data_IF_991671911996
#
_entry.id   IF_991671911996
#
_cell.length_a   1.000
_cell.length_b   1.000
_cell.length_c   1.000
_cell.angle_alpha   90.00
_cell.angle_beta   90.00
_cell.angle_gamma   90.00
#
_symmetry.space_group_name_H-M   'P 1'
#
loop_
_entity.id
_entity.type
_entity.pdbx_description
1 polymer ?
#
# COMPACT_ATOMS: atom_id res chain seq x y z
N UNK A 1 -33.44 2.51 -5.41
CA UNK A 1 -33.01 3.48 -6.59
C UNK A 1 -31.82 2.44 -7.40
N UNK A 2 -32.22 3.01 -8.89
CA UNK A 2 -31.45 2.18 -10.01
C UNK A 2 -30.32 2.85 -9.98
N UNK A 3 -29.36 2.08 -9.94
CA UNK A 3 -28.13 2.28 -9.86
C UNK A 3 -27.32 3.06 -10.98
N UNK A 4 -28.42 3.35 -12.17
CA UNK A 4 -28.15 4.08 -13.33
C UNK A 4 -28.78 5.46 -12.69
N UNK A 5 -29.29 5.91 -12.10
CA UNK A 5 -29.87 7.75 -11.25
C UNK A 5 -28.74 7.62 -10.49
N UNK A 6 -27.45 7.27 -10.62
CA UNK A 6 -26.18 7.25 -9.27
C UNK A 6 -25.12 7.23 -10.06
N UNK A 7 -25.28 7.46 -11.34
CA UNK A 7 -24.10 7.76 -12.09
C UNK A 7 -23.49 9.21 -11.61
N UNK A 8 -24.00 10.24 -11.50
CA UNK A 8 -23.28 11.57 -11.33
C UNK A 8 -22.46 11.39 -10.20
N UNK A 9 -22.77 10.48 -9.43
CA UNK A 9 -22.21 10.26 -8.06
C UNK A 9 -21.25 9.60 -7.72
N UNK A 10 -21.16 8.63 -9.15
CA UNK A 10 -20.29 7.58 -8.72
C UNK A 10 -18.74 7.86 -9.68
N UNK A 11 -19.19 8.94 -10.64
CA UNK A 11 -18.31 9.81 -11.34
C UNK A 11 -17.43 11.15 -10.22
N UNK A 12 -18.53 11.70 -9.74
CA UNK A 12 -17.21 12.50 -8.51
C UNK A 12 -16.56 11.60 -7.80
N UNK A 13 -17.25 10.20 -6.95
CA UNK A 13 -16.34 9.76 -6.08
C UNK A 13 -14.81 9.34 -6.85
N UNK A 14 -15.31 9.06 -8.07
CA UNK A 14 -14.01 8.38 -8.75
C UNK A 14 -13.39 9.34 -8.82
N UNK A 15 -13.37 10.41 -9.09
CA UNK A 15 -12.70 11.80 -9.28
C UNK A 15 -12.10 12.34 -8.20
N UNK A 16 -12.51 12.03 -6.43
CA UNK A 16 -12.29 12.02 -5.48
C UNK A 16 -11.19 11.48 -4.87
N UNK A 17 -11.56 10.10 -5.35
CA UNK A 17 -11.43 8.95 -4.24
C UNK A 17 -10.65 7.99 -5.19
N UNK A 18 -11.07 7.79 -6.07
CA UNK A 18 -9.71 7.20 -7.10
C UNK A 18 -8.27 8.07 -7.50
N UNK A 19 -7.46 7.52 -7.23
CA UNK A 19 -6.10 8.65 -7.73
C UNK A 19 -6.02 8.65 -9.29
N UNK A 20 -4.46 8.74 -9.52
CA UNK A 20 -4.41 8.64 -10.74
C UNK A 20 -4.57 6.98 -11.22
N UNK A 21 -5.49 6.88 -12.81
CA UNK A 21 -5.84 5.68 -13.21
C UNK A 21 -4.36 5.65 -14.59
N UNK A 22 -3.50 4.29 -14.61
CA UNK A 22 -2.48 4.16 -15.77
C UNK A 22 -2.95 4.46 -17.06
N UNK A 23 -2.30 4.80 -17.94
CA UNK A 23 -2.49 5.42 -19.39
C UNK A 23 -3.31 4.46 -20.15
N UNK A 24 -3.51 2.98 -20.11
CA UNK A 24 -3.94 1.87 -20.49
C UNK A 24 -5.03 1.17 -19.79
N UNK A 25 -5.81 1.76 -18.33
CA UNK A 25 -6.68 1.22 -17.38
C UNK A 25 -7.54 1.11 -18.28
N UNK A 26 -8.31 1.98 -18.92
CA UNK A 26 -9.45 2.05 -19.70
C UNK A 26 -9.43 0.70 -20.58
N UNK A 27 -8.27 -0.12 -21.16
CA UNK A 27 -8.18 -1.30 -22.04
C UNK A 27 -8.11 -2.81 -21.60
N UNK A 28 -7.41 -2.15 -19.88
CA UNK A 28 -7.16 -3.13 -19.27
C UNK A 28 -8.58 -3.94 -18.34
N UNK A 29 -9.24 -4.81 -18.42
CA UNK A 29 -10.15 -5.15 -17.66
C UNK A 29 -10.22 -5.57 -16.49
N UNK A 30 -8.54 -6.06 -15.94
CA UNK A 30 -8.42 -6.71 -14.96
C UNK A 30 -8.66 -5.67 -13.77
N UNK A 31 -7.33 -4.31 -14.68
CA UNK A 31 -6.85 -3.36 -13.68
C UNK A 31 -8.61 -2.75 -13.34
N UNK A 32 -9.10 -3.05 -14.19
CA UNK A 32 -10.95 -1.84 -14.30
C UNK A 32 -11.79 -2.48 -12.95
N UNK A 33 -11.30 -3.49 -13.04
CA UNK A 33 -12.45 -4.50 -11.87
C UNK A 33 -11.81 -4.36 -10.76
N UNK A 34 -9.97 -4.59 -10.57
CA UNK A 34 -10.05 -4.56 -9.40
C UNK A 34 -10.27 -2.92 -8.98
N UNK A 35 -10.08 -1.75 -9.64
CA UNK A 35 -9.97 -0.64 -9.35
C UNK A 35 -11.73 -0.11 -9.00
N UNK A 36 -12.64 -0.77 -9.60
CA UNK A 36 -13.74 -0.83 -9.48
C UNK A 36 -14.34 -1.49 -7.66
N UNK A 37 -13.57 -2.60 -7.89
CA UNK A 37 -13.55 -2.94 -5.98
C UNK A 37 -13.12 -2.37 -4.88
N UNK A 38 -12.25 -1.62 -5.19
CA UNK A 38 -11.45 -0.64 -4.72
C UNK A 38 -12.48 0.46 -4.26
N UNK A 39 -12.94 0.99 -5.40
CA UNK A 39 -14.34 2.20 -5.27
C UNK A 39 -15.53 1.46 -4.41
N UNK A 40 -15.86 0.30 -4.73
CA UNK A 40 -17.04 0.02 -4.01
C UNK A 40 -16.59 -0.08 -2.07
N UNK A 41 -15.08 -0.71 -2.05
CA UNK A 41 -15.04 -0.49 -0.73
C UNK A 41 -14.90 0.98 0.26
N UNK A 42 -14.28 2.18 -0.53
CA UNK A 42 -14.51 3.55 -0.46
C UNK A 42 -15.94 3.69 -0.45
N UNK A 43 -17.03 3.23 -0.46
CA UNK A 43 -18.37 3.93 -0.10
C UNK A 43 -18.78 3.43 1.25
N UNK A 44 -20.06 4.74 1.68
CA UNK A 44 -20.34 4.71 2.67
C UNK A 44 -21.14 3.62 2.88
N UNK A 45 -20.97 2.68 4.41
CA UNK A 45 -21.28 1.31 4.49
C UNK A 45 -23.19 1.28 4.17
N UNK A 46 -23.86 2.07 4.20
CA UNK A 46 -25.33 1.75 3.89
C UNK A 46 -25.61 1.74 2.32
N UNK A 47 -24.84 2.13 1.22
CA UNK A 47 -24.53 1.77 -0.08
C UNK A 47 -23.83 0.23 -0.45
N UNK A 48 -22.95 0.01 0.72
CA UNK A 48 -22.53 -1.42 0.30
C UNK A 48 -23.08 -2.46 0.70
N UNK A 49 -24.21 -2.21 1.58
CA UNK A 49 -25.20 -2.64 1.83
C UNK A 49 -26.59 -3.20 0.97
N UNK A 50 -26.59 -1.77 0.36
CA UNK A 50 -27.61 -2.05 -0.61
C UNK A 50 -27.49 -2.61 -2.49
N UNK A 51 -26.45 -2.07 -2.17
CA UNK A 51 -25.76 -3.11 -3.88
C UNK A 51 -24.50 -3.81 -3.19
N UNK A 52 -24.55 -5.29 -3.81
CA UNK A 52 -22.92 -6.11 -3.41
C UNK A 52 -22.03 -5.61 -4.21
N UNK A 53 -20.75 -6.10 -4.14
CA UNK A 53 -19.66 -5.80 -4.79
C UNK A 53 -19.77 -5.76 -6.14
N UNK A 54 -19.86 -7.33 -6.32
CA UNK A 54 -20.05 -7.63 -7.29
C UNK A 54 -21.17 -7.55 -8.62
N UNK A 55 -22.50 -6.88 -8.66
CA UNK A 55 -23.25 -6.31 -8.66
C UNK A 55 -22.50 -4.62 -9.22
N UNK A 56 -21.82 -4.12 -8.05
CA UNK A 56 -21.56 -2.74 -8.60
C UNK A 56 -20.69 -2.82 -9.31
N UNK A 57 -19.51 -3.75 -9.62
CA UNK A 57 -18.67 -4.07 -10.37
C UNK A 57 -19.01 -4.28 -11.66
N UNK A 58 -19.84 -5.05 -11.85
CA UNK A 58 -20.24 -5.60 -13.23
C UNK A 58 -21.39 -3.98 -13.76
N UNK A 59 -21.85 -3.57 -12.92
CA UNK A 59 -22.53 -2.42 -13.45
C UNK A 59 -21.50 -1.16 -13.93
N UNK A 60 -19.93 -0.86 -13.11
CA UNK A 60 -19.26 0.07 -13.68
C UNK A 60 -18.89 -0.52 -14.76
N UNK A 61 -18.37 -2.10 -14.98
CA UNK A 61 -17.72 -2.30 -16.23
C UNK A 61 -18.69 -1.93 -17.37
N UNK A 62 -20.06 -2.62 -17.48
CA UNK A 62 -20.54 -2.24 -18.30
C UNK A 62 -20.89 -0.66 -18.76
N UNK A 63 -20.76 0.49 -17.64
CA UNK A 63 -20.94 1.81 -17.80
C UNK A 63 -19.36 2.49 -18.08
N UNK A 64 -18.09 1.47 -17.90
CA UNK A 64 -16.85 2.16 -17.91
C UNK A 64 -16.45 3.66 -18.42
N UNK A 65 -17.40 3.59 -19.93
CA UNK A 65 -16.75 4.83 -21.16
C UNK A 65 -17.59 5.57 -20.04
N UNK A 66 -18.50 6.02 -20.01
CA UNK A 66 -19.87 6.58 -19.32
C UNK A 66 -19.03 7.11 -18.19
N UNK A 67 -18.76 6.33 -17.11
CA UNK A 67 -18.18 6.80 -15.76
C UNK A 67 -16.66 7.33 -16.23
N UNK A 68 -15.80 7.47 -17.10
CA UNK A 68 -14.72 7.76 -17.23
C UNK A 68 -14.60 8.85 -18.33
N UNK A 69 -14.70 8.90 -18.83
CA UNK A 69 -15.14 9.98 -20.09
C UNK A 69 -15.78 11.42 -20.07
N UNK A 70 -15.24 12.00 -18.57
CA UNK A 70 -15.74 13.34 -18.03
C UNK A 70 -14.70 13.85 -18.44
N UNK A 71 -14.95 14.90 -19.55
CA UNK A 71 -14.54 16.46 -19.72
C UNK A 71 -14.19 17.45 -18.38
N UNK A 72 -12.85 17.21 -18.30
CA UNK A 72 -12.24 18.60 -17.38
C UNK A 72 -11.45 18.12 -15.81
N UNK A 73 -11.38 17.20 -15.27
CA UNK A 73 -10.90 17.05 -14.69
C UNK A 73 -10.20 15.68 -14.06
N UNK A 74 -10.12 14.82 -15.23
CA UNK A 74 -9.16 13.67 -15.07
C UNK A 74 -7.48 13.67 -16.32
N UNK A 75 -7.77 14.47 -16.89
CA UNK A 75 -6.91 14.98 -17.78
C UNK A 75 -5.49 15.51 -17.44
N UNK A 76 -5.60 16.64 -16.23
CA UNK A 76 -4.34 17.21 -15.35
C UNK A 76 -4.27 16.72 -14.38
N UNK A 77 -4.70 14.94 -13.97
CA UNK A 77 -4.08 14.73 -13.16
C UNK A 77 -3.63 13.07 -13.50
N UNK A 78 -3.02 14.09 -14.79
CA UNK A 78 -2.41 13.13 -15.27
C UNK A 78 -0.95 12.50 -14.49
N UNK A 79 -0.89 12.27 -13.43
CA UNK A 79 0.62 12.02 -13.06
C UNK A 79 1.23 10.95 -14.01
N UNK A 80 2.61 11.19 -14.63
CA UNK A 80 3.68 10.01 -14.96
C UNK A 80 3.62 9.24 -13.84
N UNK A 81 2.34 8.69 -13.55
CA UNK A 81 3.67 7.20 -12.99
C UNK A 81 3.93 6.32 -15.30
N UNK A 82 5.16 6.84 -15.13
CA UNK A 82 6.07 6.09 -15.88
C UNK A 82 5.96 4.57 -15.66
N UNK A 83 5.35 3.78 -16.87
CA UNK A 83 5.89 2.62 -16.88
C UNK A 83 7.45 2.31 -16.84
N UNK A 84 8.27 3.69 -16.78
CA UNK A 84 9.04 3.55 -17.57
C UNK A 84 10.39 4.49 -16.72
N UNK A 85 10.44 4.50 -15.32
CA UNK A 85 11.75 5.06 -14.84
C UNK A 85 11.14 4.10 -13.12
N UNK A 86 11.75 2.89 -13.04
CA UNK A 86 13.45 3.00 -13.09
C UNK A 86 14.01 1.32 -13.91
N UNK A 87 14.46 1.50 -15.40
CA UNK A 87 15.44 1.18 -15.22
C UNK A 87 16.37 1.67 -15.05
N UNK A 88 16.46 1.93 -13.56
CA UNK A 88 17.65 2.45 -13.04
C UNK A 88 18.87 1.05 -13.25
N UNK A 89 19.85 1.53 -13.93
CA UNK A 89 20.90 0.66 -13.73
C UNK A 89 21.08 0.50 -12.64
N UNK A 90 20.89 -0.95 -11.93
CA UNK A 90 20.56 -1.19 -10.31
C UNK A 90 22.48 -0.76 -10.06
N UNK A 91 22.61 0.25 -8.82
CA UNK A 91 24.01 0.43 -8.31
C UNK A 91 24.70 -1.43 -8.32
N UNK A 92 25.55 -1.60 -8.17
CA UNK A 92 26.29 -2.57 -7.56
C UNK A 92 25.70 -2.44 -6.05
N UNK A 93 25.63 -1.42 -5.40
CA UNK A 93 25.41 -1.90 -3.57
C UNK A 93 23.62 -1.84 -3.73
N UNK A 94 22.56 -1.92 -4.83
CA UNK A 94 21.38 -2.24 -4.97
C UNK A 94 21.41 -3.77 -4.79
N UNK A 95 21.98 -4.20 -6.10
CA UNK A 95 22.02 -5.79 -6.31
C UNK A 95 22.86 -6.38 -5.26
N UNK A 96 24.00 -5.64 -4.45
CA UNK A 96 24.19 -7.11 -3.27
C UNK A 96 23.25 -6.65 -2.22
N UNK A 97 22.41 -5.59 -1.88
CA UNK A 97 21.50 -5.90 -0.67
C UNK A 97 20.18 -6.33 -1.21
N UNK A 98 19.47 -6.70 -2.86
CA UNK A 98 18.71 -7.79 -3.10
C UNK A 98 19.23 -8.95 -3.05
N UNK A 99 20.60 -9.26 -3.10
CA UNK A 99 20.91 -10.82 -2.92
C UNK A 99 20.96 -11.18 -1.13
N UNK A 100 21.77 -9.82 -0.55
CA UNK A 100 21.44 -10.10 0.87
C UNK A 100 20.10 -10.41 1.48
N UNK A 101 18.97 -9.39 1.14
CA UNK A 101 17.80 -9.44 1.69
C UNK A 101 16.88 -11.19 1.02
N UNK A 102 17.02 -11.41 -0.25
CA UNK A 102 17.03 -12.67 -0.75
C UNK A 102 17.73 -13.71 0.86
N UNK A 103 19.04 -13.87 0.69
CA UNK A 103 19.68 -14.62 1.59
C UNK A 103 19.03 -14.86 2.94
N UNK A 104 18.65 -13.97 3.71
CA UNK A 104 18.07 -13.30 5.01
C UNK A 104 16.73 -14.38 4.80
N UNK A 105 15.77 -13.87 3.69
CA UNK A 105 14.59 -15.14 3.68
C UNK A 105 14.91 -16.32 3.60
N UNK A 106 15.74 -17.15 2.70
CA UNK A 106 15.89 -18.36 2.43
C UNK A 106 16.15 -18.31 3.74
N UNK A 107 17.15 -17.97 4.72
CA UNK A 107 17.68 -18.45 6.12
C UNK A 107 16.33 -18.38 7.20
N UNK A 108 15.45 -17.36 7.01
CA UNK A 108 14.34 -17.34 7.76
C UNK A 108 13.59 -18.26 7.96
N UNK A 109 13.49 -18.67 6.21
CA UNK A 109 12.54 -20.76 6.10
C UNK A 109 12.83 -21.43 6.62
N UNK A 110 14.17 -21.84 7.13
CA UNK A 110 15.25 -22.57 7.32
C UNK A 110 15.38 -23.15 9.08
N UNK A 111 15.52 -21.96 9.32
CA UNK A 111 15.75 -21.33 11.09
C UNK A 111 14.61 -20.74 11.76
N UNK A 112 13.33 -20.58 10.96
CA UNK A 112 11.83 -20.43 12.00
C UNK A 112 11.02 -21.42 12.07
N UNK A 113 10.48 -21.54 12.94
CA UNK A 113 9.10 -22.24 12.74
C UNK A 113 7.96 -21.53 11.85
N UNK A 114 7.37 -22.53 11.15
CA UNK A 114 6.11 -21.77 10.37
C UNK A 114 4.81 -21.49 10.93
N UNK A 115 5.15 -20.17 11.77
CA UNK A 115 3.78 -20.12 13.09
C UNK A 115 3.61 -18.71 12.25
N UNK A 116 3.92 -18.04 11.68
CA UNK A 116 4.15 -16.57 11.03
C UNK A 116 3.81 -17.04 9.03
N UNK A 117 3.18 -16.04 8.55
CA UNK A 117 3.17 -16.06 7.30
C UNK A 117 4.39 -14.74 6.78
N UNK A 118 5.78 -15.26 6.15
CA UNK A 118 6.98 -14.53 5.55
C UNK A 118 6.51 -13.22 5.15
N UNK A 119 6.97 -12.36 5.25
CA UNK A 119 6.67 -10.98 5.11
C UNK A 119 7.95 -10.79 3.68
N UNK A 120 7.58 -10.11 2.50
CA UNK A 120 9.00 -9.60 1.52
C UNK A 120 9.67 -7.88 1.89
N UNK A 121 10.20 -8.21 3.04
CA UNK A 121 10.21 -7.25 4.19
C UNK A 121 11.42 -7.45 4.82
N UNK A 122 12.45 -6.70 4.63
CA UNK A 122 13.57 -6.76 6.17
C UNK A 122 14.27 -5.68 6.63
N UNK A 123 13.90 -4.90 7.86
CA UNK A 123 13.79 -4.13 8.33
C UNK A 123 15.42 -4.33 9.06
N UNK A 124 16.15 -2.80 8.76
CA UNK A 124 17.47 -3.02 9.18
C UNK A 124 17.48 -1.28 10.49
N UNK A 125 16.48 -0.59 9.84
CA UNK A 125 16.82 0.95 11.55
C UNK A 125 15.32 1.33 11.50
N UNK A 126 15.45 1.81 12.59
CA UNK A 126 13.96 2.69 12.96
C UNK A 126 14.33 3.86 13.67
N UNK A 127 13.58 5.02 13.97
CA UNK A 127 13.56 6.12 14.62
C UNK A 127 12.13 6.62 14.70
N UNK A 128 11.41 7.08 15.71
CA UNK A 128 10.00 7.82 15.75
C UNK A 128 8.97 6.41 15.52
N UNK A 129 8.67 7.16 14.33
CA UNK A 129 7.05 6.72 13.49
C UNK A 129 7.99 5.77 12.22
N UNK A 130 8.97 6.05 11.98
CA UNK A 130 9.97 5.60 10.69
C UNK A 130 10.68 4.58 11.00
N UNK A 131 10.31 3.74 10.15
CA UNK A 131 11.25 2.17 9.48
C UNK A 131 11.85 2.63 8.26
N UNK A 132 13.23 1.88 8.16
CA UNK A 132 13.80 1.89 7.15
C UNK A 132 14.09 0.13 6.64
N UNK A 133 14.39 0.19 5.11
CA UNK A 133 14.89 -1.53 4.63
C UNK A 133 16.25 -1.78 4.33
N UNK A 134 16.69 -2.78 4.10
CA UNK A 134 17.84 -2.90 3.75
C UNK A 134 18.18 -2.14 2.96
N UNK A 135 17.58 -1.52 1.75
CA UNK A 135 17.79 -0.68 0.52
C UNK A 135 17.95 0.80 0.87
N UNK A 136 17.56 1.21 2.24
CA UNK A 136 17.04 3.09 2.92
C UNK A 136 15.90 2.89 2.71
N UNK A 137 14.74 2.43 1.85
CA UNK A 137 13.91 2.92 1.46
C UNK A 137 12.67 3.24 3.01
N UNK A 138 12.36 4.17 3.10
CA UNK A 138 11.73 4.59 4.16
C UNK A 138 10.03 4.32 4.34
N UNK A 139 9.70 4.00 5.26
CA UNK A 139 8.37 3.60 5.70
C UNK A 139 7.31 4.37 7.18
N UNK A 140 6.35 4.66 6.65
CA UNK A 140 5.64 5.22 8.36
C UNK A 140 5.05 3.73 8.61
N UNK A 141 5.45 3.51 10.14
CA UNK A 141 5.13 1.94 10.83
C UNK A 141 3.76 2.47 11.53
N UNK A 142 2.31 2.41 10.72
CA UNK A 142 1.05 2.44 11.40
C UNK A 142 1.14 1.05 12.26
N UNK A 143 1.33 -0.32 11.99
CA UNK A 143 1.85 -1.13 12.70
C UNK A 143 1.92 -0.82 14.42
N UNK A 144 3.17 -0.22 14.80
CA UNK A 144 3.60 0.05 15.92
C UNK A 144 3.82 -1.76 16.61
N UNK A 145 4.40 -2.54 16.12
CA UNK A 145 4.12 -3.53 16.91
C UNK A 145 2.94 -4.10 17.64
N UNK A 146 1.48 -4.20 16.86
CA UNK A 146 0.33 -4.12 17.69
C UNK A 146 0.29 -3.09 18.74
N UNK A 147 0.75 -1.94 18.77
CA UNK A 147 0.53 -0.97 19.36
C UNK A 147 1.40 -0.64 20.84
N UNK A 148 2.36 -1.63 20.47
CA UNK A 148 3.97 -2.03 21.64
C UNK A 148 4.46 -0.49 21.65
N UNK A 149 5.01 0.03 20.15
CA UNK A 149 6.01 1.00 20.21
C UNK A 149 5.11 2.18 19.80
N UNK A 150 4.79 2.67 20.98
CA UNK A 150 3.79 3.64 21.70
C UNK A 150 4.37 4.96 21.61
N UNK A 151 5.57 4.81 21.96
CA UNK A 151 6.66 6.00 22.17
C UNK A 151 7.49 6.54 20.79
N UNK A 152 7.15 5.34 19.76
CA UNK A 152 7.72 5.11 18.72
C UNK A 152 9.27 4.50 19.03
N UNK A 153 9.76 4.11 17.72
CA UNK A 153 11.12 3.10 17.65
C UNK A 153 12.20 3.81 17.94
N UNK A 154 13.39 3.34 19.35
CA UNK A 154 14.60 3.77 19.52
C UNK A 154 14.40 4.80 20.30
N UNK A 155 12.96 4.92 21.28
CA UNK A 155 13.18 6.39 21.68
C UNK A 155 14.10 7.03 22.37
N UNK A 156 15.05 7.59 22.76
CA UNK A 156 16.33 7.79 23.30
C UNK A 156 16.60 7.58 24.84
N UNK A 157 15.24 8.24 25.33
CA UNK A 157 14.78 8.19 27.08
C UNK A 157 15.15 6.15 27.78
N UNK A 158 14.18 5.69 26.56
CA UNK A 158 13.97 4.42 27.10
C UNK A 158 15.48 3.34 26.74
N UNK A 159 16.03 3.88 25.53
CA UNK A 159 16.97 3.48 25.33
C UNK A 159 18.51 3.69 26.34
N UNK A 160 18.47 5.40 26.80
CA UNK A 160 19.58 5.48 28.17
C UNK A 160 18.87 4.30 29.25
N UNK A 161 17.45 4.20 29.49
CA UNK A 161 17.22 3.66 30.98
C UNK A 161 17.70 1.77 30.84
N UNK A 162 17.17 1.51 29.43
CA UNK A 162 17.43 0.08 29.53
C UNK A 162 19.27 -0.13 29.43
N UNK A 163 19.48 0.82 28.65
CA UNK A 163 21.47 0.52 28.88
C UNK A 163 22.26 0.89 29.76
N UNK A 164 21.37 1.38 31.31
CA UNK A 164 21.65 2.03 31.92
C UNK A 164 21.49 0.57 33.08
N UNK A 165 20.06 0.21 33.39
CA UNK A 165 19.74 -1.25 34.06
C UNK A 165 20.70 -2.21 33.48
N UNK A 166 21.35 -2.96 32.28
CA UNK A 166 21.70 -3.42 31.40
C UNK A 166 22.89 -3.91 32.08
N UNK A 167 23.70 -2.79 32.37
CA UNK A 167 24.92 -2.14 32.69
C UNK A 167 24.82 -2.79 34.38
N UNK A 168 23.78 -2.57 35.01
CA UNK A 168 23.75 -3.08 36.77
C UNK A 168 23.19 -4.54 36.63
N UNK A 169 22.25 -5.04 36.17
CA UNK A 169 21.88 -5.95 36.23
C UNK A 169 21.15 -6.30 35.56
N UNK A 170 21.08 -7.78 34.97
CA UNK A 170 19.93 -8.58 33.94
C UNK A 170 19.74 -10.04 34.74
N UNK A 171 18.59 -10.50 34.31
CA UNK A 171 17.87 -11.77 34.91
C UNK A 171 17.55 -12.39 33.47
#
# INVERSE_FOLDING_TARGET
>A
MLLEDQIPRIQKLISEKLGGLPKNALQNDMVMRTTFMRLHRMLPRFIRIAVGEATFVEFCMANRDRLLSFKGAVQERMQETDPESQTQDKTQTDLEMEEQMKELQELSLKVYLPTYPPKPLVLERSRGAVIWDLQGKDYIDFGAGIAVSSLGHQDPELLLAISEQASKLWH
#
